data_IF_068615952092
#
_entry.id   IF_068615952092
#
_cell.length_a   1.000
_cell.length_b   1.000
_cell.length_c   1.000
_cell.angle_alpha   90.00
_cell.angle_beta   90.00
_cell.angle_gamma   90.00
#
_symmetry.space_group_name_H-M   'P 1'
#
loop_
_entity.id
_entity.type
_entity.pdbx_description
1 polymer ?
#
# COMPACT_ATOMS: atom_id res chain seq x y z
N UNK A 1 43.11 34.24 17.95
CA UNK A 1 43.98 33.13 17.53
C UNK A 1 43.26 32.28 17.12
N UNK A 2 43.27 32.13 15.74
CA UNK A 2 42.39 31.03 14.81
C UNK A 2 43.29 29.59 15.47
N UNK A 3 42.09 28.47 15.87
CA UNK A 3 43.07 27.14 16.56
C UNK A 3 42.18 26.33 14.79
N UNK A 4 43.18 25.72 14.33
CA UNK A 4 43.18 25.18 13.04
C UNK A 4 42.60 24.08 13.82
N UNK A 5 41.83 23.04 13.92
CA UNK A 5 41.38 21.42 14.35
C UNK A 5 41.71 21.22 12.75
N UNK A 6 42.94 19.93 12.91
CA UNK A 6 43.39 19.13 11.99
C UNK A 6 42.56 18.41 11.50
N UNK A 7 42.06 18.11 10.09
CA UNK A 7 41.15 17.41 9.62
C UNK A 7 41.41 15.92 9.81
N UNK A 8 42.46 15.51 10.04
CA UNK A 8 42.81 13.97 10.38
C UNK A 8 42.53 13.88 11.72
N UNK A 9 42.33 14.18 12.94
CA UNK A 9 41.09 13.68 14.49
C UNK A 9 39.73 13.54 13.84
N UNK A 10 39.08 14.43 13.09
CA UNK A 10 38.03 14.00 12.34
C UNK A 10 37.50 12.58 11.62
N UNK A 11 38.76 12.51 11.07
CA UNK A 11 39.07 11.16 10.58
C UNK A 11 38.73 9.75 11.28
N UNK A 12 39.86 9.94 12.42
CA UNK A 12 39.93 8.96 13.31
C UNK A 12 38.71 8.80 13.94
N UNK A 13 38.09 9.78 14.24
CA UNK A 13 36.90 10.01 15.43
C UNK A 13 35.62 8.90 14.08
N UNK A 14 35.52 9.16 13.16
CA UNK A 14 34.14 8.82 12.42
C UNK A 14 35.06 7.44 11.77
N UNK A 15 36.27 6.71 12.13
CA UNK A 15 36.37 5.36 11.64
C UNK A 15 36.39 4.42 12.80
N UNK A 16 36.46 4.86 14.00
CA UNK A 16 36.24 4.13 15.23
C UNK A 16 34.77 4.36 15.52
N UNK A 17 34.28 5.28 15.26
CA UNK A 17 32.48 4.99 15.38
C UNK A 17 32.12 4.13 14.23
N UNK A 18 32.63 4.25 13.16
CA UNK A 18 32.34 2.74 11.75
C UNK A 18 32.64 1.40 12.18
N UNK A 19 33.96 1.26 13.25
CA UNK A 19 33.99 0.02 13.69
C UNK A 19 33.15 -0.46 14.52
N UNK A 20 32.57 0.10 15.33
CA UNK A 20 31.66 -0.27 16.55
C UNK A 20 30.30 -0.71 16.21
N UNK A 21 29.95 0.03 14.64
CA UNK A 21 28.62 -0.41 13.99
C UNK A 21 28.45 -1.99 13.17
N UNK A 22 29.50 -2.61 13.30
CA UNK A 22 29.82 -4.06 12.59
C UNK A 22 29.79 -5.18 13.67
N UNK A 23 28.81 -5.21 14.44
CA UNK A 23 28.16 -6.39 15.15
C UNK A 23 27.82 -7.24 14.48
N UNK A 24 28.17 -8.46 14.19
CA UNK A 24 27.62 -9.76 13.15
C UNK A 24 26.54 -9.80 14.26
N UNK A 25 25.61 -9.73 14.26
CA UNK A 25 24.40 -10.14 15.83
C UNK A 25 24.29 -11.69 15.06
N UNK A 26 24.66 -13.10 15.53
CA UNK A 26 23.68 -14.02 15.57
C UNK A 26 22.79 -14.01 16.35
N UNK A 27 21.35 -14.44 15.70
CA UNK A 27 20.84 -14.97 16.55
C UNK A 27 20.98 -15.92 17.90
N UNK A 28 20.33 -15.52 18.71
CA UNK A 28 21.14 -16.94 19.84
C UNK A 28 19.78 -16.84 20.87
N UNK A 29 19.54 -18.01 21.50
CA UNK A 29 18.49 -18.22 22.36
C UNK A 29 18.58 -17.50 23.90
N UNK A 30 18.30 -16.74 24.50
CA UNK A 30 17.79 -16.24 25.43
C UNK A 30 17.95 -17.11 26.66
N UNK A 31 19.44 -16.65 27.30
CA UNK A 31 19.65 -17.57 29.21
C UNK A 31 19.14 -17.06 29.85
N UNK A 32 19.12 -17.61 30.93
CA UNK A 32 18.24 -17.24 32.55
C UNK A 32 19.11 -15.94 32.94
N UNK A 33 20.44 -16.04 32.78
CA UNK A 33 21.03 -14.46 33.32
C UNK A 33 21.07 -13.71 32.70
N UNK A 34 20.30 -13.38 31.27
CA UNK A 34 20.26 -12.34 30.14
C UNK A 34 19.87 -10.91 30.91
N UNK A 35 20.71 -10.73 31.61
CA UNK A 35 20.12 -9.07 32.33
C UNK A 35 20.14 -8.12 31.09
N UNK A 36 20.99 -8.00 30.34
CA UNK A 36 21.48 -6.88 28.93
C UNK A 36 20.29 -6.70 28.29
N UNK A 37 19.88 -8.58 27.93
CA UNK A 37 19.13 -8.83 26.53
C UNK A 37 17.57 -8.38 27.37
N UNK A 38 17.38 -9.39 28.67
CA UNK A 38 15.96 -8.63 29.54
C UNK A 38 15.78 -7.02 29.28
N UNK A 39 16.51 -6.36 30.04
CA UNK A 39 16.26 -4.66 30.03
C UNK A 39 16.22 -4.19 28.27
N UNK A 40 16.75 -4.14 27.80
CA UNK A 40 16.29 -4.04 25.85
C UNK A 40 15.42 -4.00 25.82
N UNK A 41 14.68 -5.70 26.19
CA UNK A 41 12.84 -5.76 25.97
C UNK A 41 12.29 -5.37 26.10
N UNK A 42 12.65 -4.97 28.20
CA UNK A 42 11.74 -4.54 28.48
C UNK A 42 11.84 -3.17 27.85
N UNK A 43 12.79 -1.84 27.77
CA UNK A 43 13.12 -0.75 27.33
C UNK A 43 12.37 -0.76 26.65
N UNK A 44 12.51 -1.36 24.74
CA UNK A 44 11.54 -1.71 23.68
C UNK A 44 10.38 -1.81 24.46
N UNK A 45 10.03 -2.52 24.85
CA UNK A 45 8.41 -2.75 25.13
C UNK A 45 7.51 -1.45 25.59
N UNK A 46 7.92 -0.36 26.19
CA UNK A 46 7.60 0.60 26.54
C UNK A 46 7.60 1.63 25.67
N UNK A 47 8.03 1.74 24.32
CA UNK A 47 8.23 2.07 22.80
C UNK A 47 6.80 1.38 22.09
N UNK A 48 6.49 0.38 22.48
CA UNK A 48 5.45 -0.07 21.52
C UNK A 48 3.97 0.02 22.17
N UNK A 49 2.80 0.79 21.82
CA UNK A 49 1.70 1.04 22.71
C UNK A 49 0.96 0.86 21.32
N UNK A 50 -0.18 -0.36 21.87
CA UNK A 50 -1.69 -0.11 20.83
C UNK A 50 -2.73 1.12 20.98
N UNK A 51 -2.10 2.22 19.70
CA UNK A 51 -2.63 3.04 19.46
C UNK A 51 -4.10 3.12 18.50
N UNK A 52 -4.99 4.28 19.08
CA UNK A 52 -6.24 4.17 17.51
C UNK A 52 -5.33 4.70 16.94
N UNK A 53 -4.83 4.34 15.61
CA UNK A 53 -4.44 4.68 14.25
C UNK A 53 -5.48 5.43 13.66
N UNK A 54 -4.61 7.08 13.12
CA UNK A 54 -5.62 7.60 12.20
C UNK A 54 -4.85 8.15 10.84
N UNK A 55 -5.49 8.36 9.96
CA UNK A 55 -4.45 8.19 8.44
C UNK A 55 -5.36 9.80 8.03
N UNK A 56 -4.62 10.71 7.50
CA UNK A 56 -4.90 11.62 7.29
C UNK A 56 -4.18 11.69 5.60
N UNK A 57 -5.41 11.58 4.87
CA UNK A 57 -5.18 12.05 3.29
C UNK A 57 -6.13 13.36 3.19
N UNK A 58 -5.40 14.22 3.25
CA UNK A 58 -5.50 15.67 2.05
C UNK A 58 -6.11 16.45 3.24
N UNK A 59 -7.42 16.24 3.71
CA UNK A 59 -8.39 17.11 4.37
C UNK A 59 -8.96 16.23 5.61
N UNK A 60 -9.41 14.57 5.43
CA UNK A 60 -9.46 13.72 6.41
C UNK A 60 -9.29 12.83 7.06
N UNK A 61 -9.47 12.39 8.04
CA UNK A 61 -9.02 10.76 8.64
C UNK A 61 -9.64 9.71 8.72
N UNK A 62 -8.94 8.84 8.13
CA UNK A 62 -9.26 7.69 8.56
C UNK A 62 -8.76 6.73 9.65
N UNK A 63 -10.13 6.01 9.87
CA UNK A 63 -9.59 5.01 11.22
C UNK A 63 -8.88 3.91 10.62
N UNK A 64 -7.97 3.32 11.34
CA UNK A 64 -6.76 2.32 10.70
C UNK A 64 -6.97 1.21 11.83
N UNK A 65 -7.05 0.07 11.55
CA UNK A 65 -6.93 -1.37 13.00
C UNK A 65 -6.16 -1.13 13.82
N UNK A 66 -6.32 -1.18 14.96
CA UNK A 66 -5.23 -0.71 16.32
C UNK A 66 -4.18 -1.46 16.41
N UNK A 67 -2.97 -0.72 16.65
CA UNK A 67 -1.79 -1.83 16.65
C UNK A 67 -0.36 -1.14 17.07
N UNK A 68 0.62 -1.77 17.37
CA UNK A 68 1.64 -1.21 17.77
C UNK A 68 2.28 -0.07 17.27
N UNK A 69 1.93 1.45 17.73
CA UNK A 69 2.82 2.21 17.16
C UNK A 69 4.01 2.61 17.81
N UNK A 70 5.67 2.54 17.06
CA UNK A 70 6.61 3.09 17.56
C UNK A 70 6.83 4.95 17.53
N UNK A 71 7.19 5.68 18.22
CA UNK A 71 7.39 6.74 17.97
C UNK A 71 8.39 7.62 16.83
N UNK A 72 8.40 6.67 16.27
CA UNK A 72 9.33 6.21 15.24
C UNK A 72 8.95 6.30 13.94
N UNK A 73 8.01 6.79 12.86
CA UNK A 73 6.92 6.15 11.71
C UNK A 73 7.93 4.76 11.21
N UNK A 74 7.07 3.90 11.52
CA UNK A 74 7.65 2.63 11.08
C UNK A 74 7.07 2.24 9.71
N UNK A 75 8.14 1.18 9.16
CA UNK A 75 8.16 0.79 7.97
C UNK A 75 6.54 0.62 7.38
N UNK A 76 6.24 -0.06 8.26
CA UNK A 76 4.42 -0.16 8.04
C UNK A 76 4.08 0.71 7.75
N UNK A 77 4.15 2.43 8.60
CA UNK A 77 3.16 3.19 8.22
C UNK A 77 3.75 4.00 7.30
N UNK A 78 5.18 4.10 6.45
CA UNK A 78 5.26 4.45 5.58
C UNK A 78 4.65 4.08 4.17
N UNK A 79 5.03 2.49 4.31
CA UNK A 79 4.14 1.75 3.11
C UNK A 79 3.21 2.13 3.09
N UNK A 80 1.74 2.42 3.90
CA UNK A 80 0.68 2.38 4.14
C UNK A 80 0.17 3.67 3.69
N UNK A 81 1.26 4.70 3.68
CA UNK A 81 1.31 6.22 3.45
C UNK A 81 1.50 6.43 2.11
N UNK A 82 2.17 5.24 1.53
CA UNK A 82 2.65 5.34 -0.09
C UNK A 82 1.31 4.36 -0.70
N UNK A 83 1.07 3.53 -0.36
CA UNK A 83 -0.37 2.88 -0.62
C UNK A 83 -1.87 3.87 -0.93
N UNK A 84 -1.62 4.96 0.27
CA UNK A 84 -3.23 5.67 0.72
C UNK A 84 -2.73 6.20 -0.83
N UNK A 85 -1.37 6.87 -0.75
CA UNK A 85 -1.53 8.27 -2.06
C UNK A 85 -1.86 7.63 -3.10
N UNK A 86 -1.19 6.41 -3.98
CA UNK A 86 -1.60 5.95 -4.86
C UNK A 86 -2.97 5.70 -4.90
N UNK A 87 -3.70 5.08 -4.02
CA UNK A 87 -5.23 5.07 -4.27
C UNK A 87 -6.32 6.50 -4.33
N UNK A 88 -5.18 7.63 -4.09
CA UNK A 88 -5.76 9.02 -4.01
C UNK A 88 -5.81 9.10 -5.01
N UNK A 89 -4.31 8.95 -5.92
CA UNK A 89 -4.12 9.21 -7.35
C UNK A 89 -5.22 8.38 -8.25
N UNK A 90 -5.69 7.43 -7.93
CA UNK A 90 -7.13 6.49 -8.47
C UNK A 90 -8.11 7.22 -8.21
N UNK A 91 -8.54 8.47 -7.65
CA UNK A 91 -9.46 8.73 -7.48
C UNK A 91 -9.75 9.51 -9.00
N UNK A 92 -11.00 9.34 -9.52
CA UNK A 92 -11.74 9.92 -10.81
C UNK A 92 -12.16 11.32 -10.66
N UNK A 93 -11.69 11.72 -10.90
CA UNK A 93 -11.80 13.29 -10.46
C UNK A 93 -13.26 14.07 -10.92
N UNK A 94 -13.87 13.41 -11.71
CA UNK A 94 -15.17 13.27 -12.93
C UNK A 94 -16.25 12.63 -12.24
N UNK A 95 -15.89 12.37 -10.64
CA UNK A 95 -17.14 11.34 -10.29
C UNK A 95 -18.40 11.28 -10.43
N UNK A 96 -18.29 13.01 -9.78
CA UNK A 96 -19.60 13.71 -9.89
C UNK A 96 -20.46 13.87 -11.17
N UNK A 97 -19.39 14.11 -12.63
CA UNK A 97 -19.92 14.43 -14.09
C UNK A 97 -20.64 12.77 -14.31
N UNK A 98 -19.78 11.98 -13.93
CA UNK A 98 -19.78 10.68 -13.89
C UNK A 98 -21.72 10.11 -13.84
N UNK A 99 -21.27 10.14 -12.08
CA UNK A 99 -22.79 10.26 -11.92
C UNK A 99 -23.93 10.59 -12.39
N UNK A 100 -24.10 11.87 -12.47
CA UNK A 100 -24.75 12.71 -13.40
C UNK A 100 -25.50 12.63 -15.01
N UNK A 101 -23.85 12.01 -15.42
CA UNK A 101 -23.82 11.43 -17.04
C UNK A 101 -25.13 10.39 -17.17
N UNK A 102 -25.47 9.11 -16.07
CA UNK A 102 -25.23 8.10 -15.80
C UNK A 102 -26.72 8.43 -15.42
N UNK A 103 -27.18 9.09 -14.04
CA UNK A 103 -28.73 9.45 -14.38
C UNK A 103 -29.31 10.07 -15.07
N UNK A 104 -28.84 10.66 -16.20
CA UNK A 104 -29.41 11.57 -16.96
C UNK A 104 -29.92 10.57 -18.29
N UNK A 105 -28.67 9.21 -18.45
CA UNK A 105 -29.24 8.30 -19.88
C UNK A 105 -30.17 7.26 -19.07
N UNK A 106 -30.47 7.39 -17.96
CA UNK A 106 -31.46 6.26 -17.31
C UNK A 106 -33.03 6.53 -18.25
N UNK A 107 -33.69 5.77 -17.99
CA UNK A 107 -33.65 4.18 -17.02
C UNK A 107 -32.97 3.18 -17.87
N UNK A 108 -31.97 2.33 -16.86
CA UNK A 108 -31.26 1.43 -17.57
C UNK A 108 -31.58 -0.47 -17.31
N UNK A 109 -33.05 -0.65 -18.06
CA UNK A 109 -33.73 -1.37 -18.04
C UNK A 109 -33.24 -2.45 -19.28
N UNK A 110 -31.95 -2.36 -20.28
CA UNK A 110 -31.57 -3.20 -21.36
C UNK A 110 -30.10 -3.37 -20.69
N UNK A 111 -29.63 -4.29 -21.83
CA UNK A 111 -28.24 -4.01 -21.68
C UNK A 111 -27.52 -2.99 -22.97
N UNK A 112 -28.63 -2.83 -23.32
CA UNK A 112 -28.09 -1.82 -24.55
C UNK A 112 -28.23 -0.41 -23.68
N UNK A 113 -29.12 -0.32 -23.22
CA UNK A 113 -29.69 1.01 -22.39
C UNK A 113 -28.49 0.99 -21.29
N UNK A 114 -27.43 0.38 -20.99
CA UNK A 114 -26.82 0.32 -19.70
C UNK A 114 -25.79 0.34 -21.01
N UNK A 115 -25.03 -0.92 -21.79
CA UNK A 115 -24.26 -0.14 -22.55
C UNK A 115 -24.22 1.33 -23.41
N UNK A 116 -25.28 1.70 -23.95
CA UNK A 116 -25.42 3.47 -24.25
C UNK A 116 -24.93 4.38 -22.88
N UNK A 117 -24.90 3.87 -21.64
CA UNK A 117 -24.79 4.92 -20.77
C UNK A 117 -22.86 5.29 -20.69
N UNK A 118 -22.46 3.26 -20.59
CA UNK A 118 -20.78 3.68 -20.63
C UNK A 118 -20.55 4.25 -22.33
N UNK A 119 -20.89 4.29 -23.48
CA UNK A 119 -20.71 4.97 -24.72
C UNK A 119 -20.88 5.87 -24.87
N UNK A 120 -21.40 6.81 -23.63
CA UNK A 120 -21.29 8.30 -23.76
C UNK A 120 -20.25 8.88 -22.96
N UNK A 121 -20.69 8.24 -21.81
CA UNK A 121 -19.07 8.20 -21.06
C UNK A 121 -17.66 8.55 -21.31
N UNK A 122 -17.54 7.39 -22.29
CA UNK A 122 -16.58 6.96 -23.43
C UNK A 122 -16.47 7.99 -24.25
N UNK A 123 -17.13 8.25 -25.05
CA UNK A 123 -16.85 9.64 -25.86
C UNK A 123 -16.87 10.87 -25.20
N UNK A 124 -17.23 10.89 -23.91
CA UNK A 124 -17.03 11.83 -23.21
C UNK A 124 -15.42 12.26 -22.51
N UNK A 125 -14.73 10.96 -22.63
CA UNK A 125 -13.45 10.84 -21.74
C UNK A 125 -13.13 10.75 -20.69
N UNK A 126 -14.27 9.99 -20.27
CA UNK A 126 -14.54 10.27 -18.88
C UNK A 126 -14.08 8.94 -18.27
N UNK A 127 -14.55 7.86 -18.62
CA UNK A 127 -14.49 5.94 -18.56
C UNK A 127 -14.47 5.20 -19.41
N UNK A 128 -13.86 4.42 -20.56
CA UNK A 128 -13.89 3.44 -21.18
C UNK A 128 -14.96 2.55 -21.14
N UNK A 129 -15.35 2.38 -22.25
CA UNK A 129 -16.56 1.09 -21.78
C UNK A 129 -16.14 -0.15 -21.44
N UNK A 130 -16.64 -0.92 -20.71
CA UNK A 130 -16.40 -2.21 -19.86
C UNK A 130 -16.23 -3.42 -21.55
N UNK A 131 -15.04 -3.90 -21.37
CA UNK A 131 -15.43 -5.19 -22.14
C UNK A 131 -16.30 -6.48 -22.02
N UNK A 132 -16.84 -6.52 -20.79
CA UNK A 132 -17.94 -7.03 -20.32
C UNK A 132 -19.29 -6.95 -21.40
N UNK A 133 -19.16 -6.05 -21.89
CA UNK A 133 -20.13 -5.50 -22.75
C UNK A 133 -20.28 -6.62 -24.61
N UNK A 134 -18.86 -7.06 -25.25
CA UNK A 134 -18.49 -7.68 -25.64
C UNK A 134 -19.23 -9.42 -25.33
N UNK A 135 -20.47 -9.52 -26.14
CA UNK A 135 -20.85 -10.71 -25.75
C UNK A 135 -20.20 -12.06 -26.46
N UNK A 136 -18.83 -11.84 -27.02
CA UNK A 136 -18.24 -12.89 -27.71
C UNK A 136 -18.27 -13.81 -26.98
N UNK A 137 -18.11 -15.60 -27.40
CA UNK A 137 -17.22 -16.65 -26.33
C UNK A 137 -16.12 -16.14 -25.71
N UNK A 138 -15.16 -15.50 -27.00
CA UNK A 138 -13.91 -15.18 -27.26
C UNK A 138 -13.64 -14.47 -25.91
N UNK A 139 -14.51 -13.47 -25.77
CA UNK A 139 -14.20 -11.98 -24.34
C UNK A 139 -14.25 -13.50 -23.34
N UNK A 140 -15.19 -13.42 -22.82
CA UNK A 140 -15.49 -14.61 -22.03
C UNK A 140 -14.52 -15.63 -21.39
N UNK A 141 -14.15 -16.21 -22.50
CA UNK A 141 -12.65 -16.93 -22.37
C UNK A 141 -11.49 -16.21 -22.22
N UNK A 142 -11.58 -15.11 -22.22
CA UNK A 142 -10.15 -14.05 -21.77
C UNK A 142 -10.05 -14.07 -20.94
N UNK A 143 -11.65 -13.06 -20.17
CA UNK A 143 -11.78 -12.68 -18.93
C UNK A 143 -11.47 -13.68 -17.66
N UNK A 144 -11.43 -15.16 -17.86
CA UNK A 144 -10.93 -16.04 -17.02
C UNK A 144 -9.24 -16.02 -16.78
N UNK A 145 -8.96 -15.93 -17.94
CA UNK A 145 -6.82 -15.80 -18.18
C UNK A 145 -6.55 -14.07 -17.30
N UNK A 146 -7.80 -13.55 -17.00
CA UNK A 146 -7.31 -12.32 -16.98
C UNK A 146 -7.77 -11.71 -15.68
N UNK A 147 -8.94 -11.03 -15.54
CA UNK A 147 -8.98 -10.42 -14.09
C UNK A 147 -9.32 -11.41 -13.32
N UNK A 148 -9.98 -12.58 -13.83
CA UNK A 148 -10.71 -13.94 -12.99
C UNK A 148 -9.88 -15.15 -12.68
N UNK A 149 -8.65 -14.73 -13.54
CA UNK A 149 -7.67 -15.86 -13.28
C UNK A 149 -8.02 -17.05 -12.38
N UNK A 150 -8.25 -16.32 -11.21
CA UNK A 150 -7.33 -18.15 -10.25
C UNK A 150 -8.65 -18.81 -9.94
N UNK A 151 -9.84 -19.15 -10.70
CA UNK A 151 -10.03 -20.50 -11.05
C UNK A 151 -11.18 -21.32 -12.25
N UNK A 152 -9.59 -21.16 -12.90
CA UNK A 152 -9.64 -21.94 -13.59
C UNK A 152 -8.86 -23.27 -13.33
N UNK A 153 -9.07 -24.53 -13.36
CA UNK A 153 -8.00 -25.45 -13.85
C UNK A 153 -8.25 -26.72 -15.15
N UNK A 154 -7.22 -26.80 -15.28
CA UNK A 154 -6.86 -27.99 -16.53
C UNK A 154 -7.38 -29.05 -15.86
N UNK A 155 -8.50 -29.55 -16.68
CA UNK A 155 -9.28 -30.61 -16.60
C UNK A 155 -7.78 -31.74 -16.77
N UNK A 156 -7.24 -32.69 -15.76
CA UNK A 156 -6.25 -33.64 -16.31
C UNK A 156 -7.09 -34.33 -17.21
N UNK A 157 -6.00 -35.16 -18.41
CA UNK A 157 -6.57 -36.14 -19.12
C UNK A 157 -6.61 -37.87 -18.51
N UNK A 158 -8.10 -37.60 -18.33
CA UNK A 158 -8.91 -38.67 -17.79
C UNK A 158 -8.13 -39.97 -18.21
N UNK A 159 -7.53 -41.25 -17.16
CA UNK A 159 -7.61 -42.33 -17.34
C UNK A 159 -8.81 -42.78 -18.27
#
# INVERSE_FOLDING_TARGET
>A
MKIAVPSQLTVLALGLTASALSLCTSLSIPSANDTERAATVNTTSYEIANVAREFLVGSTYYPLNPGPAMAIPSLYYSTLLSQVAVITELENPNVTTIATTLASLGPYDTLESFKAGYDALESAGLIDTPQAFDNSDENFGAMRLGIRGYQLSLVGPGE
#
